data_IF_289072636084
#
_entry.id   IF_289072636084
#
_cell.length_a   1.000
_cell.length_b   1.000
_cell.length_c   1.000
_cell.angle_alpha   90.00
_cell.angle_beta   90.00
_cell.angle_gamma   90.00
#
_symmetry.space_group_name_H-M   'P 1'
#
loop_
_entity.id
_entity.type
_entity.pdbx_description
1 polymer ?
#
# COMPACT_ATOMS: atom_id res chain seq x y z
N UNK A 1 -49.51 -15.26 16.93
CA UNK A 1 -49.18 -14.59 16.85
C UNK A 1 -47.26 -14.45 16.58
N UNK A 2 -46.60 -13.90 15.64
CA UNK A 2 -45.49 -14.50 15.63
C UNK A 2 -44.41 -13.58 16.17
N UNK A 3 -43.15 -14.17 16.67
CA UNK A 3 -42.17 -13.09 16.69
C UNK A 3 -41.08 -13.41 16.10
N UNK A 4 -40.09 -12.59 14.70
CA UNK A 4 -39.17 -12.94 14.18
C UNK A 4 -38.35 -11.85 15.06
N UNK A 5 -37.11 -12.75 15.30
CA UNK A 5 -35.73 -11.87 15.79
C UNK A 5 -34.60 -12.58 15.43
N UNK A 6 -34.29 -12.69 13.66
CA UNK A 6 -33.02 -13.14 13.51
C UNK A 6 -32.04 -12.27 13.47
N UNK A 7 -30.85 -12.03 14.37
CA UNK A 7 -30.08 -11.50 15.34
C UNK A 7 -28.80 -12.01 14.31
N UNK A 8 -28.80 -10.84 12.78
CA UNK A 8 -27.65 -10.67 12.33
C UNK A 8 -26.43 -10.46 13.28
N UNK A 9 -25.40 -11.34 13.33
CA UNK A 9 -24.53 -11.22 14.96
C UNK A 9 -23.54 -9.84 14.04
N UNK A 10 -23.55 -8.48 14.59
CA UNK A 10 -22.55 -7.74 14.01
C UNK A 10 -20.89 -8.44 14.16
N UNK A 11 -20.78 -8.54 12.59
CA UNK A 11 -19.03 -8.15 12.36
C UNK A 11 -18.79 -7.18 13.96
N UNK A 12 -17.51 -7.72 14.68
CA UNK A 12 -16.96 -6.96 16.02
C UNK A 12 -16.27 -5.74 14.99
N UNK A 13 -16.49 -5.07 14.44
CA UNK A 13 -15.40 -3.90 13.62
C UNK A 13 -15.29 -3.04 15.01
N UNK A 14 -14.25 -3.34 15.80
CA UNK A 14 -13.72 -2.25 16.80
C UNK A 14 -12.86 -1.08 15.89
N UNK A 15 -13.67 0.00 16.25
CA UNK A 15 -13.05 1.18 15.14
C UNK A 15 -11.47 1.28 15.64
N UNK A 16 -10.54 0.47 14.99
CA UNK A 16 -9.48 0.55 15.43
C UNK A 16 -9.03 2.57 15.23
N UNK A 17 -7.73 2.55 16.29
CA UNK A 17 -7.31 4.02 15.63
C UNK A 17 -6.99 4.30 14.76
N UNK A 18 -7.35 5.21 14.03
CA UNK A 18 -6.54 5.58 12.59
C UNK A 18 -4.73 6.00 12.42
N UNK A 19 -4.47 4.71 11.53
CA UNK A 19 -3.11 4.26 11.47
C UNK A 19 -2.84 5.47 11.40
N UNK A 20 -1.42 5.33 11.72
CA UNK A 20 -0.42 6.44 12.12
C UNK A 20 0.15 6.78 10.77
N UNK A 21 0.41 6.27 9.92
CA UNK A 21 0.45 6.76 8.28
C UNK A 21 -0.53 6.73 7.33
N UNK A 22 -0.31 7.16 6.13
CA UNK A 22 -1.56 7.15 5.38
C UNK A 22 -1.29 5.63 4.47
N UNK A 23 -0.44 5.20 4.56
CA UNK A 23 0.17 3.65 3.79
C UNK A 23 -0.83 2.55 4.64
N UNK A 24 -0.37 2.47 5.88
CA UNK A 24 -0.87 1.38 6.54
C UNK A 24 -2.53 1.55 7.26
N UNK A 25 -3.10 2.93 6.82
CA UNK A 25 -4.82 2.83 6.15
C UNK A 25 -5.15 2.06 5.11
N UNK A 26 -4.16 2.29 4.09
CA UNK A 26 -4.49 1.76 2.91
C UNK A 26 -4.12 0.02 3.07
N UNK A 27 -3.40 -0.63 3.47
CA UNK A 27 -2.61 -1.95 3.93
C UNK A 27 -4.02 -2.31 4.29
N UNK A 28 -4.52 -1.72 5.53
CA UNK A 28 -5.88 -2.41 6.11
C UNK A 28 -7.13 -2.42 5.74
N UNK A 29 -7.12 -1.49 4.82
CA UNK A 29 -8.31 -1.50 3.88
C UNK A 29 -8.74 -2.27 3.00
N UNK A 30 -6.93 -2.73 2.29
CA UNK A 30 -7.20 -4.12 1.61
C UNK A 30 -7.36 -5.22 2.21
N UNK A 31 -6.93 -5.20 3.06
CA UNK A 31 -6.39 -6.89 3.53
C UNK A 31 -8.42 -7.48 3.80
N UNK A 32 -9.47 -6.52 3.81
CA UNK A 32 -10.16 -7.41 4.20
C UNK A 32 -11.01 -8.14 2.58
N UNK A 33 -10.56 -7.43 1.43
CA UNK A 33 -10.64 -7.61 0.21
C UNK A 33 -9.80 -9.10 -0.15
N UNK A 34 -8.52 -9.30 0.06
CA UNK A 34 -7.87 -10.47 0.01
C UNK A 34 -8.18 -11.37 0.83
N UNK A 35 -8.56 -11.36 1.95
CA UNK A 35 -8.99 -12.45 2.97
C UNK A 35 -10.66 -13.11 2.75
N UNK A 36 -11.46 -12.00 2.23
CA UNK A 36 -12.91 -12.28 2.49
C UNK A 36 -13.50 -11.95 0.88
N UNK A 37 -12.82 -11.91 -0.58
CA UNK A 37 -13.62 -11.24 -1.33
C UNK A 37 -14.62 -11.71 -2.00
N UNK A 38 -14.71 -13.57 -1.80
CA UNK A 38 -16.02 -14.52 -2.16
C UNK A 38 -17.19 -13.78 -0.91
N UNK A 39 -17.08 -14.07 0.12
CA UNK A 39 -17.97 -13.35 1.31
C UNK A 39 -18.60 -12.02 0.64
N UNK A 40 -17.78 -11.21 0.29
CA UNK A 40 -18.30 -9.85 0.35
C UNK A 40 -19.03 -9.95 -1.50
N UNK A 41 -18.67 -11.34 -2.10
CA UNK A 41 -19.67 -11.03 -3.86
C UNK A 41 -21.09 -11.05 -3.17
N UNK A 42 -20.83 -12.36 -2.43
CA UNK A 42 -21.90 -13.37 -1.73
C UNK A 42 -22.86 -12.32 -1.33
N UNK A 43 -22.20 -11.71 0.07
CA UNK A 43 -23.44 -10.50 0.25
C UNK A 43 -23.97 -9.25 -0.65
N UNK A 44 -22.74 -8.86 -1.17
CA UNK A 44 -23.30 -7.55 -2.49
C UNK A 44 -24.62 -8.65 -3.00
N UNK A 45 -24.40 -10.22 -3.14
CA UNK A 45 -25.67 -10.88 -4.43
C UNK A 45 -26.57 -10.67 -3.55
N UNK A 46 -26.59 -11.01 -2.89
CA UNK A 46 -27.68 -11.11 -1.57
C UNK A 46 -28.24 -9.97 -1.37
N UNK A 47 -27.68 -8.97 -1.33
CA UNK A 47 -28.47 -7.30 -1.01
C UNK A 47 -28.98 -6.85 -2.87
N UNK A 48 -28.22 -7.17 -4.13
CA UNK A 48 -28.99 -6.93 -5.24
C UNK A 48 -30.31 -7.73 -4.93
N UNK A 49 -30.23 -9.25 -4.80
CA UNK A 49 -31.99 -9.83 -4.79
C UNK A 49 -32.84 -8.97 -4.28
N UNK A 50 -32.57 -8.40 -2.38
CA UNK A 50 -33.58 -8.62 -1.56
C UNK A 50 -34.25 -7.15 -1.96
N UNK A 51 -35.83 -8.08 -2.00
CA UNK A 51 -36.28 -7.00 -2.02
C UNK A 51 -37.20 -5.86 -1.06
N UNK A 52 -36.67 -5.80 0.11
CA UNK A 52 -35.92 -5.12 1.43
C UNK A 52 -35.52 -3.99 0.89
N UNK A 53 -34.36 -3.95 0.57
CA UNK A 53 -33.17 -2.72 0.17
C UNK A 53 -33.97 -1.77 -0.50
N UNK A 54 -33.43 -0.44 -0.38
CA UNK A 54 -33.84 0.52 -1.24
C UNK A 54 -33.56 0.32 -2.88
N UNK A 55 -34.11 1.01 -3.97
CA UNK A 55 -33.43 0.90 -5.33
C UNK A 55 -32.20 1.40 -5.27
N UNK A 56 -31.70 2.29 -4.65
CA UNK A 56 -30.66 2.74 -4.63
C UNK A 56 -29.45 2.21 -4.37
N UNK A 57 -29.69 1.65 -3.18
CA UNK A 57 -29.06 0.34 -2.14
C UNK A 57 -28.39 -0.60 -3.35
N UNK A 58 -29.66 -0.99 -3.65
CA UNK A 58 -29.32 -2.64 -4.96
C UNK A 58 -28.91 -2.58 -6.34
N UNK A 59 -28.92 -0.83 -6.89
CA UNK A 59 -28.25 -0.27 -7.70
C UNK A 59 -26.58 -0.51 -7.12
N UNK A 60 -26.31 0.44 -6.06
CA UNK A 60 -25.03 0.95 -5.76
C UNK A 60 -24.37 -0.99 -6.01
N UNK A 61 -25.05 -1.77 -5.09
CA UNK A 61 -24.44 -3.36 -4.44
C UNK A 61 -23.97 -3.76 -5.86
N UNK A 62 -25.37 -3.22 -6.81
CA UNK A 62 -25.20 -4.38 -8.15
C UNK A 62 -23.43 -3.78 -8.80
N UNK A 63 -23.22 -2.30 -8.93
CA UNK A 63 -22.47 -1.45 -9.36
C UNK A 63 -21.27 -2.14 -8.93
N UNK A 64 -20.59 -2.21 -7.61
CA UNK A 64 -19.68 -2.55 -6.53
C UNK A 64 -19.31 -4.22 -7.24
N UNK A 65 -20.67 -5.18 -7.42
CA UNK A 65 -20.12 -6.58 -7.42
C UNK A 65 -19.65 -6.78 -9.03
N UNK A 66 -19.96 -5.72 -10.09
CA UNK A 66 -19.92 -5.90 -10.98
C UNK A 66 -18.44 -5.40 -11.09
N UNK A 67 -18.07 -4.03 -10.80
CA UNK A 67 -16.72 -3.97 -10.27
C UNK A 67 -15.75 -4.34 -9.72
N UNK A 68 -16.02 -5.14 -8.87
CA UNK A 68 -15.09 -5.96 -8.11
C UNK A 68 -15.08 -7.49 -9.11
N UNK A 69 -16.12 -7.80 -9.91
CA UNK A 69 -15.97 -8.95 -10.80
C UNK A 69 -15.36 -8.95 -12.28
N UNK A 70 -14.33 -7.93 -12.24
CA UNK A 70 -14.04 -6.98 -13.42
C UNK A 70 -12.23 -7.90 -13.31
N UNK A 71 -11.75 -8.01 -14.49
CA UNK A 71 -10.42 -8.55 -14.48
C UNK A 71 -9.24 -7.49 -14.07
N UNK A 72 -9.46 -6.07 -14.25
CA UNK A 72 -8.70 -5.21 -13.97
C UNK A 72 -9.10 -4.86 -12.23
N UNK A 73 -9.74 -5.23 -11.74
CA UNK A 73 -10.06 -5.61 -10.01
C UNK A 73 -9.34 -6.99 -9.54
N UNK A 74 -9.93 -7.98 -10.18
CA UNK A 74 -9.03 -8.99 -9.89
C UNK A 74 -7.45 -8.86 -9.84
N UNK A 75 -6.93 -8.51 -10.95
CA UNK A 75 -5.66 -8.17 -11.10
C UNK A 75 -4.96 -7.22 -10.36
N UNK A 76 -5.67 -6.60 -10.05
CA UNK A 76 -5.05 -5.25 -9.23
C UNK A 76 -4.73 -5.38 -8.06
N UNK A 77 -5.67 -6.10 -7.63
CA UNK A 77 -6.01 -6.62 -5.84
C UNK A 77 -4.65 -6.84 -5.34
N UNK A 78 -4.41 -8.04 -5.93
CA UNK A 78 -3.05 -8.99 -5.15
C UNK A 78 -1.99 -7.73 -5.82
N UNK A 79 -1.90 -7.58 -6.81
CA UNK A 79 -0.38 -6.54 -7.27
C UNK A 79 -0.56 -5.56 -6.18
N UNK A 80 -1.71 -4.74 -5.75
CA UNK A 80 -1.61 -3.60 -4.86
C UNK A 80 -1.22 -4.28 -3.50
N UNK A 81 -1.74 -5.24 -2.81
CA UNK A 81 -1.44 -5.56 -1.68
C UNK A 81 0.03 -5.82 -1.49
N UNK A 82 0.72 -6.69 -2.61
CA UNK A 82 1.62 -6.66 -2.39
C UNK A 82 2.57 -5.45 -2.04
N UNK A 83 2.37 -4.45 -3.25
CA UNK A 83 3.36 -3.19 -3.20
C UNK A 83 2.53 -2.32 -2.14
N UNK A 84 1.70 -2.03 -0.99
CA UNK A 84 1.09 -1.20 -0.14
C UNK A 84 1.93 -1.94 0.87
N UNK A 85 2.06 -3.29 1.11
CA UNK A 85 2.89 -4.03 2.53
C UNK A 85 4.09 -3.38 2.22
N UNK A 86 4.66 -3.37 1.19
CA UNK A 86 6.07 -3.52 0.08
C UNK A 86 6.65 -1.92 0.95
N UNK A 87 5.69 -0.91 0.67
CA UNK A 87 5.61 0.69 1.39
C UNK A 87 5.35 0.83 2.40
N UNK A 88 4.56 0.21 3.18
CA UNK A 88 4.27 0.27 4.66
C UNK A 88 5.21 -0.16 5.21
N UNK A 89 5.92 -1.41 4.68
CA UNK A 89 6.99 -1.72 5.82
C UNK A 89 8.28 -0.91 5.69
N UNK A 90 8.93 -0.31 4.36
CA UNK A 90 9.32 0.60 4.14
C UNK A 90 9.53 1.92 4.94
N UNK A 91 8.21 2.60 5.11
CA UNK A 91 8.07 3.60 6.06
C UNK A 91 7.96 3.60 7.80
N UNK A 92 7.40 2.46 8.04
CA UNK A 92 7.14 1.88 9.05
C UNK A 92 8.54 1.69 9.69
N UNK A 93 9.45 1.46 8.93
CA UNK A 93 11.33 1.12 9.08
C UNK A 93 11.58 3.01 9.26
N UNK A 94 11.58 3.63 8.40
CA UNK A 94 11.95 5.03 8.36
C UNK A 94 11.72 5.60 9.35
N UNK A 95 10.30 5.10 10.37
CA UNK A 95 9.97 5.99 11.65
C UNK A 95 10.24 5.87 12.80
N UNK A 96 10.64 4.75 12.43
CA UNK A 96 11.48 3.90 13.57
C UNK A 96 12.81 4.38 14.38
N UNK A 97 12.15 5.07 15.54
CA UNK A 97 13.15 6.21 16.40
C UNK A 97 14.82 5.11 16.73
N UNK A 98 14.50 3.98 16.91
CA UNK A 98 15.68 2.99 17.21
C UNK A 98 16.55 2.29 15.82
N UNK A 99 16.14 2.67 14.32
CA UNK A 99 16.70 2.81 13.12
C UNK A 99 18.01 3.33 12.88
N UNK A 100 18.84 2.38 12.92
CA UNK A 100 20.43 2.59 12.33
C UNK A 100 19.83 3.53 10.95
N UNK A 101 20.60 4.36 10.41
CA UNK A 101 20.09 5.12 9.10
C UNK A 101 21.13 4.43 7.99
N UNK A 102 21.97 3.42 8.54
CA UNK A 102 22.91 2.66 7.17
C UNK A 102 21.67 1.27 7.06
N UNK A 103 20.78 1.28 7.66
CA UNK A 103 19.65 -0.27 6.66
C UNK A 103 18.75 0.42 6.02
N UNK A 104 18.17 1.78 6.27
CA UNK A 104 17.22 2.32 5.53
C UNK A 104 17.41 1.96 4.18
N UNK A 105 18.58 2.52 3.67
CA UNK A 105 19.02 1.92 2.08
C UNK A 105 18.66 0.55 1.96
N UNK A 106 19.21 -0.20 2.64
CA UNK A 106 19.08 -1.95 1.54
C UNK A 106 17.50 -2.40 2.19
N UNK A 107 17.11 -2.31 3.16
CA UNK A 107 15.09 -2.42 2.92
C UNK A 107 14.59 -1.61 1.47
N UNK A 108 15.36 -0.66 1.33
CA UNK A 108 14.37 0.62 -0.01
C UNK A 108 15.20 -0.22 -1.26
N UNK A 109 16.37 -0.74 -0.85
CA UNK A 109 17.14 -1.58 -2.55
C UNK A 109 16.24 -2.79 -2.35
N UNK A 110 16.22 -3.57 -1.51
CA UNK A 110 14.90 -4.51 -1.26
C UNK A 110 13.65 -4.26 -2.08
N UNK A 111 12.96 -3.46 -1.49
CA UNK A 111 11.64 -2.56 -1.99
C UNK A 111 11.89 -2.85 -3.35
N UNK A 112 12.74 -1.72 -3.94
CA UNK A 112 12.76 -1.61 -5.20
C UNK A 112 13.19 -2.78 -5.96
N UNK A 113 13.96 -3.41 -5.72
CA UNK A 113 14.33 -4.67 -6.21
C UNK A 113 13.62 -5.87 -6.26
N UNK A 114 12.21 -5.97 -5.49
CA UNK A 114 10.87 -6.34 -5.32
C UNK A 114 10.20 -6.26 -6.61
N UNK A 115 9.72 -4.78 -6.49
CA UNK A 115 9.09 -4.06 -7.51
C UNK A 115 9.57 -3.80 -8.86
N UNK A 116 11.12 -4.04 -9.08
CA UNK A 116 11.23 -4.26 -10.28
C UNK A 116 11.82 -5.67 -10.86
N UNK A 117 10.85 -7.12 -10.35
CA UNK A 117 10.93 -8.14 -10.57
C UNK A 117 9.70 -8.07 -11.77
N UNK A 118 10.25 -8.85 -12.81
CA UNK A 118 8.82 -9.16 -13.84
C UNK A 118 8.13 -9.70 -13.48
N UNK A 119 8.89 -10.91 -12.42
CA UNK A 119 8.06 -11.94 -11.69
C UNK A 119 6.84 -11.42 -11.06
N UNK A 120 6.52 -10.21 -10.53
CA UNK A 120 5.50 -9.76 -9.62
C UNK A 120 4.39 -9.80 -10.78
N UNK A 121 4.75 -8.76 -11.81
CA UNK A 121 3.85 -8.64 -12.93
C UNK A 121 2.84 -9.82 -13.54
N UNK A 122 4.07 -10.43 -13.76
CA UNK A 122 3.31 -12.56 -14.29
C UNK A 122 2.67 -13.11 -13.18
N UNK A 123 3.16 -12.83 -12.32
CA UNK A 123 2.52 -13.89 -11.07
C UNK A 123 1.08 -13.42 -10.75
N UNK A 124 1.06 -11.74 -10.74
CA UNK A 124 -0.34 -10.78 -10.65
C UNK A 124 -1.42 -10.83 -11.86
N UNK A 125 -0.89 -11.16 -13.07
CA UNK A 125 -1.55 -11.20 -14.13
C UNK A 125 -2.28 -12.33 -14.30
N UNK A 126 -1.40 -13.71 -13.38
CA UNK A 126 -1.70 -15.03 -14.17
C UNK A 126 -2.59 -15.86 -12.96
N UNK A 127 -2.58 -14.69 -12.19
CA UNK A 127 -3.33 -15.08 -11.12
C UNK A 127 -4.98 -14.23 -11.10
N UNK A 128 -4.65 -13.27 -11.38
CA UNK A 128 -5.89 -12.58 -12.20
C UNK A 128 -6.52 -12.86 -13.60
N UNK A 129 -6.50 -14.08 -14.05
CA UNK A 129 -6.47 -14.48 -15.03
C UNK A 129 -7.06 -16.24 -14.23
N UNK A 130 -6.78 -16.65 -13.76
CA UNK A 130 -7.06 -17.75 -12.76
C UNK A 130 -8.36 -17.72 -12.32
N UNK A 131 -8.26 -16.12 -11.06
CA UNK A 131 -9.68 -15.33 -11.13
C UNK A 131 -10.86 -15.78 -12.03
N UNK A 132 -10.72 -14.90 -13.06
CA UNK A 132 -11.58 -14.75 -13.78
C UNK A 132 -12.19 -16.25 -14.97
N UNK A 133 -11.27 -16.94 -15.24
CA UNK A 133 -11.14 -18.67 -14.97
C UNK A 133 -12.47 -19.37 -14.51
N UNK A 134 -11.97 -18.89 -13.34
CA UNK A 134 -13.18 -19.64 -12.22
C UNK A 134 -14.36 -18.77 -11.64
N UNK A 135 -14.16 -17.52 -12.11
CA UNK A 135 -15.14 -17.10 -12.06
C UNK A 135 -16.37 -16.51 -13.29
N UNK A 136 -15.58 -16.80 -14.13
CA UNK A 136 -16.20 -16.77 -15.45
C UNK A 136 -16.55 -15.28 -15.99
N UNK A 137 -15.98 -14.47 -15.67
CA UNK A 137 -15.31 -13.33 -16.11
C UNK A 137 -14.80 -13.12 -16.99
N UNK A 138 -15.51 -12.08 -18.00
CA UNK A 138 -15.27 -11.45 -19.52
C UNK A 138 -13.85 -10.87 -19.13
N UNK A 139 -12.97 -11.55 -19.75
CA UNK A 139 -11.36 -10.31 -20.45
C UNK A 139 -11.34 -9.62 -21.56
N UNK A 140 -11.87 -8.84 -21.12
CA UNK A 140 -12.45 -7.72 -22.47
C UNK A 140 -11.36 -6.34 -22.11
N UNK A 141 -10.54 -6.17 -23.49
CA UNK A 141 -9.85 -5.06 -23.93
C UNK A 141 -10.93 -4.01 -23.33
N UNK A 142 -10.32 -2.56 -22.60
CA UNK A 142 -11.09 -1.43 -22.49
C UNK A 142 -10.51 -0.66 -23.36
N UNK A 143 -11.60 -0.64 -24.52
CA UNK A 143 -11.01 0.14 -25.76
C UNK A 143 -11.39 1.71 -25.45
N UNK A 144 -10.56 2.47 -25.32
CA UNK A 144 -10.39 3.90 -25.58
C UNK A 144 -10.71 4.02 -27.06
N UNK A 145 -12.19 5.13 -27.41
CA UNK A 145 -12.48 5.58 -28.44
C UNK A 145 -11.39 6.25 -29.46
N UNK A 146 -10.56 5.96 -29.97
CA UNK A 146 -9.71 6.90 -30.75
C UNK A 146 -10.66 6.82 -32.00
N UNK A 147 -10.58 8.30 -32.19
CA UNK A 147 -10.99 9.01 -33.16
C UNK A 147 -10.29 8.94 -34.42
N UNK A 148 -10.50 8.05 -35.37
CA UNK A 148 -10.03 7.74 -36.43
C UNK A 148 -9.80 8.66 -37.70
N UNK A 149 -8.75 9.11 -38.30
CA UNK A 149 -9.30 9.58 -39.47
C UNK A 149 -9.54 9.29 -40.71
N UNK A 150 -10.00 10.57 -41.56
CA UNK A 150 -11.04 9.89 -42.63
C UNK A 150 -9.99 9.44 -44.06
N UNK A 151 -9.27 8.22 -43.96
CA UNK A 151 -8.53 6.89 -44.63
C UNK A 151 -7.69 5.76 -43.84
N UNK A 152 -7.96 6.42 -42.56
CA UNK A 152 -7.48 5.55 -41.69
C UNK A 152 -8.31 3.83 -41.80
N UNK A 153 -7.48 2.66 -42.80
CA UNK A 153 -8.10 1.85 -42.94
C UNK A 153 -7.12 0.37 -42.02
N UNK A 154 -6.08 0.86 -41.68
CA UNK A 154 -5.70 -0.12 -40.86
C UNK A 154 -5.90 -0.59 -39.58
N UNK A 155 -6.58 -1.32 -39.22
CA UNK A 155 -6.42 -2.58 -38.02
C UNK A 155 -5.50 -2.33 -37.29
N UNK A 156 -5.18 -1.38 -35.89
CA UNK A 156 -4.54 -1.34 -34.53
C UNK A 156 -4.20 -2.87 -34.58
N UNK A 157 -3.08 -3.33 -34.12
CA UNK A 157 -2.74 -4.67 -33.96
C UNK A 157 -2.60 -4.12 -32.30
N UNK A 158 -3.59 -3.79 -32.15
CA UNK A 158 -3.85 -2.87 -30.18
C UNK A 158 -3.17 -4.65 -29.62
N UNK A 159 -2.39 -3.98 -28.08
CA UNK A 159 -2.27 -5.30 -27.14
C UNK A 159 -3.05 -5.79 -26.97
N UNK A 160 -2.99 -6.84 -26.75
CA UNK A 160 -4.05 -7.88 -25.61
C UNK A 160 -4.66 -7.66 -24.57
N UNK A 161 -5.44 -7.66 -24.14
CA UNK A 161 -6.04 -7.47 -22.25
C UNK A 161 -4.81 -7.65 -21.07
N UNK A 162 -4.45 -8.75 -21.61
CA UNK A 162 -2.89 -8.94 -20.46
C UNK A 162 -2.00 -8.16 -20.96
N UNK A 163 -1.49 -8.07 -22.31
CA UNK A 163 -0.37 -6.92 -22.32
C UNK A 163 -0.81 -5.50 -21.85
N UNK A 164 -1.98 -5.35 -21.85
CA UNK A 164 -1.91 -3.59 -22.07
C UNK A 164 -2.28 -3.46 -20.30
N UNK A 165 -3.14 -4.69 -19.70
CA UNK A 165 -2.69 -4.54 -17.65
C UNK A 165 -1.16 -4.76 -17.43
N UNK A 166 -0.29 -5.59 -18.40
CA UNK A 166 1.40 -5.39 -17.89
C UNK A 166 1.88 -4.03 -18.36
N UNK A 167 1.00 -3.60 -18.93
CA UNK A 167 1.69 -2.11 -19.61
C UNK A 167 1.64 -0.99 -18.24
N UNK A 168 0.19 -1.28 -17.61
CA UNK A 168 -0.45 -0.49 -16.60
C UNK A 168 0.25 -0.48 -15.45
N UNK A 169 0.32 -2.00 -15.13
CA UNK A 169 1.55 -1.98 -13.81
C UNK A 169 2.81 -1.98 -13.96
N UNK A 170 3.91 -1.95 -14.96
CA UNK A 170 4.60 -1.10 -15.12
C UNK A 170 5.21 -0.10 -15.07
N UNK A 171 3.71 1.17 -15.50
CA UNK A 171 4.23 2.30 -15.02
C UNK A 171 3.69 2.26 -14.15
N UNK A 172 2.99 1.96 -13.14
CA UNK A 172 3.02 1.82 -11.70
C UNK A 172 4.10 1.68 -11.10
N UNK A 173 5.01 0.62 -11.24
CA UNK A 173 5.96 0.15 -10.49
C UNK A 173 7.29 0.99 -11.18
N UNK A 174 6.96 2.22 -12.32
CA UNK A 174 8.25 2.92 -12.32
C UNK A 174 7.41 4.23 -12.16
N UNK A 175 6.65 4.46 -11.09
CA UNK A 175 6.01 5.78 -10.42
C UNK A 175 6.44 5.63 -9.46
N UNK A 176 6.26 4.39 -8.69
CA UNK A 176 6.40 4.05 -7.46
C UNK A 176 8.41 4.04 -7.01
N UNK A 177 8.81 3.72 -7.70
CA UNK A 177 10.36 3.28 -7.60
C UNK A 177 10.82 4.96 -7.92
N UNK A 178 10.51 5.81 -8.87
CA UNK A 178 10.90 7.08 -8.91
C UNK A 178 10.48 7.81 -8.20
N UNK A 179 9.33 8.27 -6.93
CA UNK A 179 8.92 8.16 -5.80
C UNK A 179 9.60 7.75 -4.60
N UNK A 180 10.15 6.63 -4.68
CA UNK A 180 10.88 5.88 -3.25
C UNK A 180 12.10 6.85 -3.71
N UNK A 181 12.95 6.63 -4.55
CA UNK A 181 14.35 7.35 -5.35
C UNK A 181 14.37 8.68 -4.79
N UNK A 182 13.32 9.49 -4.94
CA UNK A 182 13.37 11.03 -5.20
C UNK A 182 13.58 11.10 -3.41
N UNK A 183 12.26 10.29 -2.65
CA UNK A 183 12.20 10.17 -1.06
C UNK A 183 13.63 9.71 -0.45
N UNK A 184 14.85 9.64 -1.03
CA UNK A 184 15.41 8.71 -0.62
C UNK A 184 16.76 9.46 -0.80
N UNK A 185 16.75 10.23 -1.79
CA UNK A 185 17.40 11.17 -2.11
C UNK A 185 17.59 12.53 -1.32
N UNK A 186 16.44 12.97 -1.22
CA UNK A 186 15.87 14.09 -0.07
C UNK A 186 16.45 13.77 1.53
N UNK A 187 16.19 12.24 1.66
CA UNK A 187 16.57 11.76 3.52
C UNK A 187 18.41 12.04 3.14
N UNK A 188 18.82 11.25 2.05
CA UNK A 188 20.26 11.63 2.10
C UNK A 188 21.07 13.23 2.12
N UNK A 189 20.16 13.70 1.25
CA UNK A 189 20.55 15.21 1.58
C UNK A 189 20.25 16.22 2.77
N UNK A 190 18.96 15.29 3.34
CA UNK A 190 18.71 15.92 4.41
C UNK A 190 19.93 15.39 5.96
N UNK A 191 20.47 14.27 5.77
CA UNK A 191 21.42 13.61 6.44
C UNK A 191 22.94 14.31 6.14
N UNK A 192 23.02 14.78 4.60
CA UNK A 192 24.44 15.26 4.62
C UNK A 192 24.57 16.67 5.38
N UNK A 193 23.11 17.12 4.98
CA UNK A 193 23.29 18.77 5.82
C UNK A 193 23.49 19.02 7.06
N UNK A 194 22.68 18.19 8.01
CA UNK A 194 22.30 18.01 9.31
C UNK A 194 22.67 16.93 10.25
N UNK A 195 23.26 16.18 9.49
CA UNK A 195 23.62 14.75 10.32
C UNK A 195 24.71 15.02 11.32
N UNK A 196 25.12 15.86 11.40
CA UNK A 196 26.35 16.09 12.14
C UNK A 196 25.80 17.31 13.33
N UNK A 197 24.43 17.34 13.58
CA UNK A 197 23.83 17.47 14.79
C UNK A 197 23.42 16.00 15.70
N UNK A 198 22.84 15.12 14.77
CA UNK A 198 22.94 13.47 15.66
C UNK A 198 24.14 13.04 16.05
N UNK A 199 25.58 13.25 15.37
CA UNK A 199 26.68 13.09 16.12
C UNK A 199 27.05 14.10 17.42
N UNK A 200 26.48 15.31 17.01
CA UNK A 200 27.17 16.40 18.23
C UNK A 200 26.34 16.18 19.22
N UNK A 201 25.25 15.80 19.94
CA UNK A 201 24.26 15.34 20.85
C UNK A 201 25.36 13.66 21.48
N UNK A 202 25.29 13.33 20.83
CA UNK A 202 26.12 12.00 20.86
C UNK A 202 27.56 12.23 21.74
N UNK A 203 28.07 13.37 21.22
CA UNK A 203 29.34 13.73 21.53
C UNK A 203 29.50 14.93 23.49
N UNK A 204 28.04 15.95 22.81
CA UNK A 204 28.00 16.49 24.26
C UNK A 204 27.24 16.01 25.35
N UNK A 205 27.01 14.93 25.02
CA UNK A 205 25.97 14.08 26.38
C UNK A 205 27.27 12.82 26.99
N UNK A 206 28.12 12.99 26.66
CA UNK A 206 29.95 12.59 26.83
C UNK A 206 30.95 13.06 27.86
N UNK A 207 30.73 14.71 27.66
CA UNK A 207 31.38 15.60 28.61
C UNK A 207 30.82 15.68 30.18
N UNK A 208 29.83 15.38 30.65
CA UNK A 208 29.75 15.56 32.05
C UNK A 208 29.85 14.37 33.12
N UNK A 209 30.90 14.12 33.26
CA UNK A 209 30.86 13.26 34.22
C UNK A 209 32.91 12.78 34.38
N UNK A 210 33.24 13.86 34.37
CA UNK A 210 34.94 14.09 34.62
C UNK A 210 34.79 13.83 36.14
N UNK A 211 34.92 12.64 37.16
CA UNK A 211 35.14 12.38 38.51
C UNK A 211 35.73 10.57 38.27
N UNK A 212 36.57 10.65 38.06
CA UNK A 212 38.02 9.17 39.10
C UNK A 212 36.80 8.15 40.15
N UNK A 213 37.70 7.21 40.57
CA UNK A 213 37.56 5.70 39.28
C UNK A 213 37.26 4.61 40.28
N UNK A 214 36.27 4.05 39.85
CA UNK A 214 36.07 2.66 40.75
C UNK A 214 35.46 2.13 39.66
N UNK A 215 35.66 0.39 39.66
CA UNK A 215 34.84 -0.92 39.08
C UNK A 215 34.30 -1.36 37.43
N UNK A 216 34.22 -2.34 37.06
CA UNK A 216 34.07 -2.45 35.65
C UNK A 216 32.48 -2.89 35.62
N UNK A 217 31.99 -2.23 34.55
CA UNK A 217 30.15 -2.59 34.47
C UNK A 217 29.52 -2.22 33.09
N UNK A 218 29.73 -3.27 32.47
CA UNK A 218 28.81 -3.92 31.36
C UNK A 218 28.42 -3.43 29.88
N UNK A 219 28.96 -2.94 29.04
CA UNK A 219 28.75 -1.55 27.92
C UNK A 219 27.34 -2.36 27.20
N UNK A 220 26.16 -2.36 27.80
CA UNK A 220 25.16 -2.54 27.03
C UNK A 220 23.66 -1.83 27.72
N UNK A 221 23.48 -0.50 27.89
CA UNK A 221 22.16 0.06 27.09
C UNK A 221 22.68 1.63 27.53
N UNK A 222 22.17 2.35 26.68
CA UNK A 222 21.42 3.65 27.05
C UNK A 222 20.98 3.77 25.36
N UNK A 223 19.86 3.50 25.12
CA UNK A 223 18.28 4.64 24.59
C UNK A 223 18.03 5.58 25.76
N UNK A 224 17.61 6.57 25.44
CA UNK A 224 17.21 7.60 25.54
C UNK A 224 17.89 9.35 24.86
N UNK A 225 16.95 9.53 23.70
CA UNK A 225 15.83 10.29 24.25
C UNK A 225 15.64 12.17 23.32
N UNK A 226 14.84 12.29 22.65
CA UNK A 226 14.36 13.47 22.41
C UNK A 226 13.97 13.16 20.90
N UNK A 227 13.02 12.34 20.66
CA UNK A 227 12.67 12.06 19.11
C UNK A 227 10.96 13.76 19.06
N UNK A 228 10.97 14.09 19.93
CA UNK A 228 9.89 15.07 20.35
C UNK A 228 10.50 16.30 19.10
N UNK A 229 11.20 16.76 19.37
CA UNK A 229 11.61 17.62 18.05
C UNK A 229 11.90 17.94 16.60
N UNK A 230 12.38 16.48 16.85
CA UNK A 230 12.36 16.22 15.59
C UNK A 230 11.06 15.62 14.48
N UNK A 231 10.21 14.62 14.81
CA UNK A 231 8.69 14.88 14.59
C UNK A 231 8.06 16.40 14.41
N UNK A 232 7.94 16.87 15.42
CA UNK A 232 7.61 18.54 15.41
C UNK A 232 8.20 18.73 14.21
N UNK A 233 9.43 19.23 13.96
CA UNK A 233 10.00 19.28 12.69
C UNK A 233 9.48 19.25 11.12
N UNK A 234 9.20 17.64 11.62
CA UNK A 234 8.78 17.16 9.88
C UNK A 234 7.41 16.95 9.51
N UNK A 235 6.47 17.52 10.47
CA UNK A 235 5.17 17.20 10.48
C UNK A 235 4.88 18.73 9.99
N UNK A 236 5.26 19.96 10.67
CA UNK A 236 4.82 21.22 10.02
C UNK A 236 4.48 21.43 8.90
N UNK A 237 5.82 20.88 7.78
CA UNK A 237 5.76 21.59 6.31
C UNK A 237 4.37 20.55 5.21
N UNK A 238 3.44 20.03 5.85
CA UNK A 238 2.18 19.84 5.33
C UNK A 238 1.02 20.35 5.74
N UNK A 239 1.14 21.35 5.98
CA UNK A 239 0.12 22.65 6.03
C UNK A 239 0.35 23.49 5.59
N UNK A 240 0.48 23.53 3.68
CA UNK A 240 0.65 24.94 2.98
C UNK A 240 0.07 24.32 1.52
#
# INVERSE_FOLDING_TARGET
MGKPENAVRPVPLVVKKESETRWSARVEAVKPFNKYLREILQVLEKMIDSENETTETRSDAKQLYHCMLSYDFLTLLEFWDIILIGIDRVQKKLKDQTMNFDDAPMDSKALISMVRGKVLISESVEEGLNLCQEWKVEVKRRRGRKKRMPSENARDAGLTAKEEMERVMKGILDHVNREMDERFQRLHDTDSKFGFLLYVHGLCCGTIYSSSPDEPKDNRRRGLGNVDIFVSMITRKQIQ
#
